data_IF_526552086468
#
_entry.id   IF_526552086468
#
_cell.length_a   1.000
_cell.length_b   1.000
_cell.length_c   1.000
_cell.angle_alpha   90.00
_cell.angle_beta   90.00
_cell.angle_gamma   90.00
#
_symmetry.space_group_name_H-M   'P 1'
#
loop_
_entity.id
_entity.type
_entity.pdbx_description
1 polymer ?
#
# COMPACT_ATOMS: atom_id res chain seq x y z
N UNK A 1 29.93 37.59 16.69
CA UNK A 1 28.61 37.98 15.35
C UNK A 1 28.13 36.97 14.47
N UNK A 2 29.43 36.64 13.36
CA UNK A 2 29.41 35.78 12.62
C UNK A 2 28.68 34.47 12.97
N UNK A 3 28.89 33.76 14.06
CA UNK A 3 28.77 32.24 14.53
C UNK A 3 27.41 32.15 14.60
N UNK A 4 26.59 33.54 15.04
CA UNK A 4 24.74 33.19 15.32
C UNK A 4 24.52 33.70 13.97
N UNK A 5 24.64 34.37 13.06
CA UNK A 5 24.15 34.53 11.65
C UNK A 5 24.23 33.31 10.97
N UNK A 6 24.95 32.75 10.91
CA UNK A 6 25.56 31.45 10.21
C UNK A 6 24.54 30.15 10.77
N UNK A 7 24.00 29.87 12.16
CA UNK A 7 23.35 29.14 12.69
C UNK A 7 21.66 29.04 12.12
N UNK A 8 21.55 30.61 12.27
CA UNK A 8 20.00 30.86 12.18
C UNK A 8 19.74 30.73 10.88
N UNK A 9 20.68 30.72 9.14
CA UNK A 9 20.58 30.28 8.28
C UNK A 9 20.31 29.15 8.07
N UNK A 10 20.90 27.98 8.55
CA UNK A 10 21.14 26.91 8.50
C UNK A 10 19.82 26.40 9.04
N UNK A 11 19.46 26.94 10.05
CA UNK A 11 18.28 26.44 10.85
C UNK A 11 16.46 26.92 9.56
N UNK A 12 16.99 27.72 9.19
CA UNK A 12 16.09 28.15 8.11
C UNK A 12 15.96 27.44 6.87
N UNK A 13 17.30 26.97 6.18
CA UNK A 13 17.41 26.27 5.01
C UNK A 13 16.60 25.05 5.44
N UNK A 14 17.17 24.22 6.53
CA UNK A 14 16.04 23.05 7.39
C UNK A 14 14.83 23.21 7.63
N UNK A 15 14.12 24.58 7.93
CA UNK A 15 13.09 24.83 8.19
C UNK A 15 12.16 24.51 6.65
N UNK A 16 13.04 25.09 5.53
CA UNK A 16 12.15 25.19 4.43
C UNK A 16 12.60 23.98 3.58
N UNK A 17 13.61 22.95 3.69
CA UNK A 17 13.72 21.41 3.30
C UNK A 17 12.26 20.32 3.82
N UNK A 18 12.37 20.67 5.23
CA UNK A 18 11.33 20.12 6.10
C UNK A 18 9.96 20.53 5.50
N UNK A 19 9.38 21.69 5.26
CA UNK A 19 8.56 21.99 4.58
C UNK A 19 7.85 21.60 3.21
N UNK A 20 8.54 21.50 2.48
CA UNK A 20 8.58 20.47 1.18
C UNK A 20 7.92 18.79 1.37
N UNK A 21 7.79 18.30 2.39
CA UNK A 21 7.53 17.37 2.71
C UNK A 21 5.97 17.11 2.70
N UNK A 22 5.65 18.07 2.88
CA UNK A 22 4.04 18.30 3.11
C UNK A 22 2.98 18.18 1.85
N UNK A 23 3.36 18.35 0.73
CA UNK A 23 2.51 18.60 0.24
C UNK A 23 1.79 17.98 -0.93
N UNK A 24 1.47 16.39 -0.51
CA UNK A 24 0.47 15.78 -1.22
C UNK A 24 -0.91 15.68 -1.77
N UNK A 25 -1.41 16.07 -2.10
CA UNK A 25 -2.90 15.79 -2.05
C UNK A 25 -3.39 14.57 -1.07
N UNK A 26 -4.53 14.67 -1.08
CA UNK A 26 -5.36 13.43 -0.26
C UNK A 26 -4.99 12.12 -1.11
N UNK A 27 -4.85 10.82 -0.87
CA UNK A 27 -5.45 9.64 -1.87
C UNK A 27 -6.53 9.61 -2.09
N UNK A 28 -6.85 9.11 -3.00
CA UNK A 28 -8.48 8.94 -3.53
C UNK A 28 -9.18 7.92 -3.01
N UNK A 29 -10.10 7.73 -2.49
CA UNK A 29 -10.92 7.11 -1.57
C UNK A 29 -10.82 5.57 -2.59
N UNK A 30 -10.77 5.41 -3.54
CA UNK A 30 -10.19 3.69 -4.19
C UNK A 30 -9.26 3.02 -3.49
N UNK A 31 -7.89 4.11 -3.35
CA UNK A 31 -6.81 3.83 -2.81
C UNK A 31 -7.11 3.02 -1.51
N UNK A 32 -7.61 3.96 -0.39
CA UNK A 32 -7.86 3.18 1.09
C UNK A 32 -8.76 2.13 1.40
N UNK A 33 -10.02 2.21 0.12
CA UNK A 33 -10.57 1.19 0.26
C UNK A 33 -9.62 -0.36 -0.64
N UNK A 34 -8.84 -0.16 -1.27
CA UNK A 34 -8.63 -1.17 -2.26
C UNK A 34 -7.30 -2.07 -0.61
N UNK A 35 -6.73 -1.06 -0.03
CA UNK A 35 -5.49 -1.06 0.25
C UNK A 35 -6.12 -1.81 1.99
N UNK A 36 -7.03 -1.25 2.85
CA UNK A 36 -7.92 -1.99 3.84
C UNK A 36 -8.26 -3.10 3.92
N UNK A 37 -9.38 -3.41 1.77
CA UNK A 37 -9.72 -4.79 1.62
C UNK A 37 -8.78 -5.74 1.68
N UNK A 38 -7.19 -5.33 0.94
CA UNK A 38 -6.15 -6.15 0.85
C UNK A 38 -5.89 -6.46 2.59
N UNK A 39 -5.66 -5.99 3.30
CA UNK A 39 -4.68 -5.97 4.52
C UNK A 39 -6.31 -6.97 5.37
N UNK A 40 -7.63 -6.65 5.36
CA UNK A 40 -8.45 -7.55 5.85
C UNK A 40 -8.59 -8.77 5.42
N UNK A 41 -8.07 -9.29 4.02
CA UNK A 41 -8.09 -10.16 3.52
C UNK A 41 -6.67 -11.16 3.74
N UNK A 42 -5.39 -10.32 4.04
CA UNK A 42 -5.06 -11.18 4.80
C UNK A 42 -4.93 -11.50 5.90
N UNK A 43 -5.54 -10.37 6.53
CA UNK A 43 -6.25 -11.34 8.37
C UNK A 43 -6.58 -12.06 8.08
N UNK A 44 -8.17 -12.36 7.31
CA UNK A 44 -8.74 -13.43 7.18
C UNK A 44 -8.59 -14.81 6.83
N UNK A 45 -7.15 -14.74 5.79
CA UNK A 45 -6.65 -15.66 5.10
C UNK A 45 -5.20 -16.39 6.85
N UNK A 46 -4.99 -15.04 7.79
CA UNK A 46 -3.96 -15.46 8.86
C UNK A 46 -4.72 -16.21 10.03
N UNK A 47 -5.78 -15.91 10.26
CA UNK A 47 -7.20 -16.32 10.86
C UNK A 47 -7.95 -17.28 10.12
N UNK A 48 -7.58 -18.03 9.13
CA UNK A 48 -8.71 -19.22 8.81
C UNK A 48 -9.69 -18.94 8.07
N UNK A 49 -9.93 -17.52 7.67
CA UNK A 49 -11.67 -16.93 7.53
C UNK A 49 -11.58 -17.26 6.29
N UNK A 50 -11.19 -18.15 4.87
CA UNK A 50 -11.54 -17.71 3.68
C UNK A 50 -12.32 -17.44 3.03
N UNK A 51 -13.31 -17.31 3.44
CA UNK A 51 -15.03 -17.08 2.62
C UNK A 51 -14.61 -15.23 2.73
N UNK A 52 -14.14 -14.76 4.18
CA UNK A 52 -14.08 -13.00 4.13
C UNK A 52 -12.75 -13.35 3.53
N UNK A 53 -11.73 -13.78 3.17
CA UNK A 53 -10.54 -13.43 2.43
C UNK A 53 -10.85 -13.15 0.71
N UNK A 54 -11.54 -13.95 0.51
CA UNK A 54 -12.21 -14.60 -0.94
C UNK A 54 -13.14 -12.98 -0.95
N UNK A 55 -13.56 -12.48 -0.26
CA UNK A 55 -14.93 -11.42 -0.15
C UNK A 55 -13.92 -10.07 -0.14
N UNK A 56 -13.13 -10.06 0.82
CA UNK A 56 -12.47 -8.79 0.37
C UNK A 56 -10.95 -8.44 -0.42
N UNK A 57 -10.59 -10.03 -0.59
CA UNK A 57 -9.75 -10.18 -1.73
C UNK A 57 -10.12 -9.36 -3.52
N UNK A 58 -11.60 -9.99 -3.56
CA UNK A 58 -12.59 -9.31 -4.62
C UNK A 58 -12.44 -8.05 -4.50
N UNK A 59 -13.18 -7.23 -3.39
CA UNK A 59 -13.66 -6.03 -3.20
C UNK A 59 -11.81 -5.16 -3.51
N UNK A 60 -11.34 -5.48 -2.85
CA UNK A 60 -9.97 -4.75 -3.58
C UNK A 60 -9.57 -4.72 -5.07
N UNK A 61 -9.63 -6.37 -5.68
CA UNK A 61 -9.47 -6.11 -7.08
C UNK A 61 -11.01 -5.38 -7.79
N UNK A 62 -12.03 -4.96 -7.37
CA UNK A 62 -13.11 -4.32 -7.83
C UNK A 62 -12.40 -3.03 -7.80
N UNK A 63 -11.76 -1.97 -6.52
CA UNK A 63 -11.57 -1.23 -6.27
C UNK A 63 -10.29 -0.50 -7.25
N UNK A 64 -9.33 -1.26 -7.40
CA UNK A 64 -8.52 -1.39 -8.68
C UNK A 64 -8.57 -1.48 -9.57
N UNK A 65 -9.37 -1.94 -10.20
CA UNK A 65 -10.22 -2.12 -11.70
C UNK A 65 -10.58 -1.25 -11.93
N UNK A 66 -11.49 -0.81 -11.46
CA UNK A 66 -12.04 0.70 -11.79
C UNK A 66 -11.10 2.01 -12.29
N UNK A 67 -9.61 1.81 -11.93
CA UNK A 67 -8.57 2.49 -12.39
C UNK A 67 -8.18 2.20 -13.63
N UNK A 68 -8.12 0.84 -14.42
CA UNK A 68 -7.68 0.71 -15.30
C UNK A 68 -6.11 0.25 -14.98
N UNK A 69 -5.80 0.27 -13.67
CA UNK A 69 -4.28 0.22 -13.71
C UNK A 69 -4.00 -1.26 -13.51
N UNK A 70 -3.53 -1.81 -14.66
CA UNK A 70 -3.25 -3.30 -14.46
C UNK A 70 -1.72 -3.56 -13.79
N UNK A 71 -0.80 -2.66 -13.44
CA UNK A 71 0.06 -2.85 -12.85
C UNK A 71 0.14 -2.54 -11.21
N UNK A 72 -1.10 -2.42 -10.51
CA UNK A 72 -1.53 -2.41 -9.20
C UNK A 72 -2.56 -3.68 -9.18
N UNK A 73 -3.27 -4.45 -10.22
CA UNK A 73 -4.00 -5.57 -10.05
C UNK A 73 -2.86 -6.67 -10.10
N UNK A 74 -2.13 -6.87 -10.52
CA UNK A 74 -0.55 -7.62 -10.48
C UNK A 74 -0.64 -7.47 -9.19
N UNK A 75 -0.39 -6.43 -8.50
CA UNK A 75 0.66 -5.96 -7.02
C UNK A 75 -0.51 -6.81 -6.48
N UNK A 76 -1.74 -6.42 -6.50
CA UNK A 76 -2.26 -7.05 -5.52
C UNK A 76 -2.58 -8.56 -5.45
N UNK A 77 -2.26 -9.43 -6.59
CA UNK A 77 -2.28 -10.91 -6.79
C UNK A 77 -1.29 -11.32 -6.40
N UNK A 78 0.18 -10.65 -6.31
CA UNK A 78 1.38 -10.80 -5.67
C UNK A 78 1.40 -10.99 -4.08
N UNK A 79 0.70 -9.87 -3.59
CA UNK A 79 0.47 -9.50 -2.35
C UNK A 79 -0.20 -10.73 -1.65
N UNK A 80 -1.36 -11.11 -2.26
CA UNK A 80 -2.08 -12.12 -1.55
C UNK A 80 -0.77 -13.60 -2.06
N UNK A 81 -0.56 -13.95 -3.38
CA UNK A 81 0.34 -14.65 -2.88
C UNK A 81 1.65 -14.76 -2.38
N UNK A 82 2.20 -13.44 -1.82
CA UNK A 82 3.43 -14.00 -0.51
C UNK A 82 2.81 -14.07 0.67
N UNK A 83 1.41 -13.91 1.39
CA UNK A 83 1.11 -14.50 2.23
C UNK A 83 0.82 -15.69 2.51
N UNK A 84 0.48 -16.50 1.17
CA UNK A 84 0.46 -17.86 1.56
C UNK A 84 2.08 -18.72 1.44
N UNK A 85 2.78 -17.87 0.77
CA UNK A 85 4.27 -17.64 0.71
C UNK A 85 4.73 -18.10 2.41
N UNK A 86 4.36 -16.84 2.85
CA UNK A 86 4.72 -16.72 4.35
C UNK A 86 4.17 -17.70 5.01
N UNK A 87 3.30 -18.63 4.94
CA UNK A 87 2.87 -19.52 5.77
C UNK A 87 3.35 -20.58 5.27
N UNK A 88 4.04 -20.62 4.30
CA UNK A 88 5.19 -21.57 3.84
C UNK A 88 3.99 -22.51 2.93
N UNK A 89 3.03 -22.13 2.27
CA UNK A 89 2.30 -22.56 0.73
C UNK A 89 2.75 -22.24 -0.19
N UNK A 90 3.84 -22.77 -1.31
CA UNK A 90 4.40 -23.04 -2.04
C UNK A 90 3.44 -23.22 -2.91
N UNK A 91 2.49 -22.60 -3.70
CA UNK A 91 2.21 -22.77 -4.46
C UNK A 91 1.92 -21.82 -5.83
N UNK A 92 2.13 -22.38 -7.63
CA UNK A 92 1.90 -20.86 -8.61
C UNK A 92 0.86 -19.97 -8.01
N UNK A 93 1.50 -18.54 -8.09
CA UNK A 93 1.27 -17.17 -8.13
C UNK A 93 0.02 -17.04 -9.05
N UNK A 94 -1.05 -18.50 -9.18
CA UNK A 94 -2.13 -18.33 -10.18
C UNK A 94 -3.12 -17.08 -10.96
N UNK A 95 -3.55 -16.19 -9.31
CA UNK A 95 -3.76 -14.53 -9.71
C UNK A 95 -3.08 -13.92 -10.86
N UNK A 96 -1.97 -13.64 -10.67
CA UNK A 96 -0.77 -12.99 -11.18
C UNK A 96 -0.64 -13.67 -12.94
N UNK A 97 -0.02 -14.97 -12.84
CA UNK A 97 0.31 -15.70 -13.97
C UNK A 97 -0.48 -15.94 -14.75
N UNK A 98 -1.77 -15.58 -14.46
CA UNK A 98 -3.34 -15.85 -15.47
C UNK A 98 -2.97 -14.82 -16.94
#
# INVERSE_FOLDING_TARGET
MTPIVATRFLAAALAVVLAGCAGTPPPPDWQLNAQGAIERAQDAYLSGQGRIEELEFARARAEIARTGRADLLARAELVRCATRVASLVFEPCTGFDA
#
